data_IF_032752967732
#
_entry.id   IF_032752967732
#
_cell.length_a   1.000
_cell.length_b   1.000
_cell.length_c   1.000
_cell.angle_alpha   90.00
_cell.angle_beta   90.00
_cell.angle_gamma   90.00
#
_symmetry.space_group_name_H-M   'P 1'
#
loop_
_entity.id
_entity.type
_entity.pdbx_description
1 polymer ?
#
# COMPACT_ATOMS: atom_id res chain seq x y z
N UNK A 1 25.52 12.71 -20.14
CA UNK A 1 24.55 14.37 -19.77
C UNK A 1 23.23 13.19 -19.10
N UNK A 2 22.18 12.68 -20.38
CA UNK A 2 21.64 11.37 -19.83
C UNK A 2 21.32 10.56 -18.48
N UNK A 3 22.68 10.09 -18.49
CA UNK A 3 23.61 9.05 -17.73
C UNK A 3 23.61 9.68 -16.32
N UNK A 4 24.21 10.98 -16.18
CA UNK A 4 24.44 11.36 -15.15
C UNK A 4 22.89 12.23 -14.36
N UNK A 5 22.55 13.02 -15.26
CA UNK A 5 20.75 13.10 -14.96
C UNK A 5 19.84 11.87 -13.64
N UNK A 6 20.09 10.72 -14.55
CA UNK A 6 19.35 9.76 -13.57
C UNK A 6 19.92 9.13 -12.80
N UNK A 7 21.09 9.37 -12.40
CA UNK A 7 22.26 9.02 -11.11
C UNK A 7 21.59 10.20 -10.06
N UNK A 8 21.50 11.49 -10.19
CA UNK A 8 21.10 12.44 -9.71
C UNK A 8 19.86 12.77 -9.22
N UNK A 9 18.61 12.05 -9.77
CA UNK A 9 17.58 12.12 -9.77
C UNK A 9 17.53 11.34 -8.49
N UNK A 10 18.26 10.07 -8.51
CA UNK A 10 17.93 8.81 -7.86
C UNK A 10 18.70 9.10 -6.45
N UNK A 11 19.41 10.19 -6.49
CA UNK A 11 20.39 10.32 -5.21
C UNK A 11 19.24 12.00 -4.60
N UNK A 12 18.40 11.93 -5.00
CA UNK A 12 17.21 13.38 -4.68
C UNK A 12 18.29 14.58 -4.65
N UNK A 13 19.55 14.54 -5.66
CA UNK A 13 20.26 16.00 -5.89
C UNK A 13 19.64 16.88 -7.32
N UNK A 14 19.23 17.34 -6.97
CA UNK A 14 18.77 18.73 -8.50
C UNK A 14 19.50 19.51 -7.76
N UNK A 15 20.22 20.32 -8.88
CA UNK A 15 20.95 21.53 -8.81
C UNK A 15 20.11 22.69 -8.43
N UNK A 16 20.51 23.21 -7.61
CA UNK A 16 19.91 24.60 -6.99
C UNK A 16 18.97 25.13 -5.98
N UNK A 17 18.47 24.21 -5.26
CA UNK A 17 17.98 24.53 -3.71
C UNK A 17 17.62 22.94 -2.67
N UNK A 18 17.95 23.50 -1.56
CA UNK A 18 17.39 22.97 -0.30
C UNK A 18 16.26 22.35 -0.72
N UNK A 19 15.50 21.76 -1.58
CA UNK A 19 14.32 21.26 -1.52
C UNK A 19 14.38 19.86 -0.12
N UNK A 20 14.06 19.80 0.85
CA UNK A 20 13.77 18.07 1.76
C UNK A 20 12.72 17.78 0.61
N UNK A 21 13.48 17.00 -0.58
CA UNK A 21 12.22 15.86 -0.87
C UNK A 21 12.06 15.36 0.66
N UNK A 22 10.78 15.51 1.28
CA UNK A 22 10.26 14.33 2.09
C UNK A 22 9.74 13.08 0.93
N UNK A 23 10.25 12.33 0.82
CA UNK A 23 10.07 11.39 0.28
C UNK A 23 11.47 10.69 -0.21
N UNK A 24 11.87 9.33 0.27
CA UNK A 24 12.40 7.78 -0.18
C UNK A 24 11.49 7.23 -1.07
N UNK A 25 11.50 8.10 -2.38
CA UNK A 25 10.58 6.89 -3.15
C UNK A 25 10.44 5.80 -2.73
N UNK A 26 8.92 5.19 -2.37
CA UNK A 26 8.53 4.06 -1.84
C UNK A 26 9.08 2.85 -2.37
N UNK A 27 10.33 3.08 -3.47
CA UNK A 27 10.70 2.15 -4.22
C UNK A 27 9.85 0.90 -4.96
N UNK A 28 10.51 -0.35 -5.15
CA UNK A 28 9.21 -1.19 -5.21
C UNK A 28 9.03 -1.36 -4.15
N UNK A 29 7.27 -2.31 -4.50
CA UNK A 29 6.17 -2.45 -3.50
C UNK A 29 5.89 -3.98 -4.51
N UNK A 30 5.82 -4.41 -3.51
CA UNK A 30 5.55 -5.78 -4.15
C UNK A 30 4.07 -6.55 -3.34
N UNK A 31 2.50 -6.69 -3.31
CA UNK A 31 1.88 -7.58 -3.07
C UNK A 31 1.67 -8.65 -2.95
N UNK A 32 1.62 -8.81 -1.47
CA UNK A 32 1.77 -10.61 -1.50
C UNK A 32 0.43 -10.92 -0.69
N UNK A 33 -0.08 -11.93 -1.01
CA UNK A 33 -1.09 -12.72 -0.55
C UNK A 33 -0.50 -13.35 1.21
N UNK A 34 -1.23 -13.19 2.30
CA UNK A 34 -0.57 -13.93 3.18
C UNK A 34 -0.62 -15.81 3.35
N UNK A 35 -2.05 -15.42 2.60
CA UNK A 35 -2.31 -17.23 2.51
C UNK A 35 -2.78 -17.26 0.88
N UNK A 36 -1.47 -18.28 -0.23
CA UNK A 36 -2.27 -18.07 -1.19
C UNK A 36 -2.78 -19.15 -1.64
N UNK A 37 -4.07 -19.14 -2.75
CA UNK A 37 -4.81 -20.38 -3.69
C UNK A 37 -3.45 -21.06 -4.60
N UNK A 38 -3.80 -22.19 -4.56
CA UNK A 38 -3.52 -23.20 -5.36
C UNK A 38 -4.01 -23.99 -6.46
N UNK A 39 -4.05 -23.21 -7.82
CA UNK A 39 -5.45 -23.69 -8.69
C UNK A 39 -5.39 -25.17 -9.07
N UNK A 40 -3.76 -25.52 -9.44
CA UNK A 40 -3.17 -26.53 -9.92
C UNK A 40 -3.70 -27.86 -8.62
N UNK A 41 -4.08 -27.56 -7.39
CA UNK A 41 -4.21 -28.69 -6.22
C UNK A 41 -5.93 -28.05 -5.63
N UNK A 42 -6.79 -26.95 -6.20
CA UNK A 42 -7.97 -26.26 -5.88
C UNK A 42 -7.88 -26.23 -4.20
N UNK A 43 -6.92 -25.67 -4.07
CA UNK A 43 -6.95 -25.51 -2.55
C UNK A 43 -6.23 -24.21 -1.62
N UNK A 44 -5.97 -24.15 -0.74
CA UNK A 44 -5.36 -22.63 -0.53
C UNK A 44 -3.94 -23.24 0.30
N UNK A 45 -3.26 -22.77 0.48
CA UNK A 45 -1.71 -23.02 1.16
C UNK A 45 -2.03 -23.46 2.70
N UNK A 46 -1.29 -24.15 2.71
CA UNK A 46 -0.97 -24.23 4.75
C UNK A 46 -0.78 -23.11 5.05
N UNK A 47 -0.57 -23.01 6.71
CA UNK A 47 0.25 -22.18 7.35
C UNK A 47 2.02 -22.64 7.12
N UNK A 48 2.29 -23.99 7.18
CA UNK A 48 3.71 -23.90 6.65
C UNK A 48 4.57 -23.71 5.38
N UNK A 49 3.19 -24.40 4.40
CA UNK A 49 4.02 -23.37 3.25
C UNK A 49 3.65 -22.39 2.79
N UNK A 50 2.79 -21.51 3.50
CA UNK A 50 2.62 -19.92 3.37
C UNK A 50 4.03 -19.25 3.87
N UNK A 51 4.60 -19.95 5.35
CA UNK A 51 5.59 -19.45 5.94
C UNK A 51 6.77 -19.83 5.53
N UNK A 52 6.86 -21.36 4.53
CA UNK A 52 8.14 -21.22 3.87
C UNK A 52 8.34 -20.30 2.55
N UNK A 53 7.19 -20.24 2.14
CA UNK A 53 7.40 -18.89 0.57
C UNK A 53 7.57 -17.63 1.23
N UNK A 54 6.69 -17.21 2.09
CA UNK A 54 7.24 -15.55 3.01
C UNK A 54 8.60 -15.86 3.14
N UNK A 55 9.55 -16.96 3.92
CA UNK A 55 11.17 -17.07 4.23
C UNK A 55 11.65 -17.07 2.68
N UNK A 56 11.29 -17.79 1.79
CA UNK A 56 12.33 -17.62 0.60
C UNK A 56 12.18 -16.39 0.26
N UNK A 57 10.76 -15.31 0.17
CA UNK A 57 10.77 -14.00 0.15
C UNK A 57 11.65 -13.16 0.41
N UNK A 58 11.60 -13.18 1.63
CA UNK A 58 12.63 -12.45 2.62
C UNK A 58 13.61 -12.41 2.43
N UNK A 59 14.61 -13.85 2.01
CA UNK A 59 16.15 -13.90 1.67
C UNK A 59 16.43 -13.80 0.32
N UNK A 60 15.45 -13.91 -0.83
CA UNK A 60 15.88 -13.15 -2.06
C UNK A 60 15.50 -11.81 -3.00
N UNK A 61 13.67 -11.66 -1.94
CA UNK A 61 13.14 -10.46 -2.35
C UNK A 61 14.54 -8.70 -2.42
N UNK A 62 14.21 -7.98 -3.70
CA UNK A 62 14.58 -6.89 -3.65
C UNK A 62 13.59 -5.62 -3.32
N UNK A 63 12.01 -6.37 -3.07
CA UNK A 63 11.24 -5.12 -3.14
C UNK A 63 11.89 -4.42 -1.68
N UNK A 64 11.39 -2.88 -1.79
CA UNK A 64 11.75 -1.90 -0.44
C UNK A 64 10.42 -1.99 0.40
N UNK A 65 9.42 -2.70 0.12
CA UNK A 65 8.22 -2.74 0.63
C UNK A 65 7.70 -3.83 0.37
N UNK A 66 6.97 -4.89 1.30
CA UNK A 66 5.64 -5.77 1.13
C UNK A 66 4.36 -5.19 1.29
N UNK A 67 3.93 -5.29 0.87
CA UNK A 67 2.61 -5.00 1.40
C UNK A 67 1.56 -6.71 1.34
N UNK A 68 1.31 -7.08 2.38
CA UNK A 68 0.56 -7.86 2.95
C UNK A 68 -1.26 -7.82 2.43
N UNK A 69 -1.59 -8.22 1.58
CA UNK A 69 -2.88 -8.02 0.90
C UNK A 69 -4.19 -8.56 1.76
N UNK A 70 -4.98 -7.99 2.44
CA UNK A 70 -6.36 -8.70 3.28
C UNK A 70 -7.48 -8.17 2.52
N UNK A 71 -7.61 -7.28 1.37
CA UNK A 71 -8.43 -6.73 -0.02
C UNK A 71 -8.88 -7.96 -0.89
N UNK A 72 -8.52 -7.41 -1.99
CA UNK A 72 -9.24 -7.88 -3.20
C UNK A 72 -8.68 -9.28 -3.53
N UNK A 73 -6.85 -8.93 -3.76
CA UNK A 73 -5.78 -10.16 -3.41
C UNK A 73 -5.82 -10.89 -2.15
N UNK A 74 -7.07 -10.83 -1.57
CA UNK A 74 -7.21 -12.32 -0.71
C UNK A 74 -8.84 -12.65 -0.52
N UNK A 75 -8.50 -13.80 -0.94
CA UNK A 75 -9.90 -14.21 -0.50
C UNK A 75 -9.93 -15.11 0.60
N UNK A 76 -9.42 -15.60 1.31
CA UNK A 76 -8.99 -16.78 2.27
C UNK A 76 -8.84 -15.34 4.00
N UNK A 77 -9.41 -14.31 3.76
CA UNK A 77 -9.18 -13.27 4.90
C UNK A 77 -8.91 -13.54 6.44
N UNK A 78 -9.48 -14.54 7.37
CA UNK A 78 -9.58 -14.60 8.37
C UNK A 78 -8.51 -15.82 8.82
N UNK A 79 -8.04 -16.64 8.04
CA UNK A 79 -6.73 -17.83 8.12
C UNK A 79 -5.65 -16.35 7.65
N UNK A 80 -5.60 -15.55 6.68
CA UNK A 80 -4.86 -14.55 5.94
C UNK A 80 -3.77 -13.62 7.86
N UNK A 81 -5.20 -13.31 8.37
CA UNK A 81 -5.11 -12.29 9.83
C UNK A 81 -4.81 -13.35 10.62
N UNK A 82 -4.68 -14.14 10.75
CA UNK A 82 -4.21 -15.69 11.90
C UNK A 82 -3.14 -16.02 11.41
N UNK A 83 -2.49 -15.97 10.26
CA UNK A 83 -1.00 -16.41 9.50
C UNK A 83 -0.46 -15.04 10.21
N UNK A 84 -0.72 -13.89 9.71
CA UNK A 84 0.06 -12.63 9.88
C UNK A 84 0.43 -12.22 11.29
N UNK A 85 -0.63 -12.50 12.69
CA UNK A 85 -0.74 -12.42 13.51
C UNK A 85 0.40 -13.24 14.42
N UNK A 86 0.68 -14.91 13.73
CA UNK A 86 1.17 -15.41 14.35
C UNK A 86 3.03 -15.35 13.78
N UNK A 87 2.90 -14.85 12.41
CA UNK A 87 4.10 -14.88 11.34
C UNK A 87 4.99 -13.39 11.72
N UNK A 88 4.42 -12.86 11.88
CA UNK A 88 5.37 -11.45 11.71
C UNK A 88 6.04 -11.14 12.63
N UNK A 89 5.63 -11.50 14.03
CA UNK A 89 6.75 -11.56 15.01
C UNK A 89 7.84 -12.01 15.29
N UNK A 90 8.15 -12.84 14.80
CA UNK A 90 8.85 -14.31 13.75
C UNK A 90 10.07 -13.59 12.48
N UNK A 91 9.15 -13.03 11.54
CA UNK A 91 9.92 -12.69 10.83
C UNK A 91 10.24 -11.87 10.09
N UNK A 92 9.73 -10.80 10.91
CA UNK A 92 10.04 -9.18 10.69
C UNK A 92 11.17 -8.83 10.62
N UNK A 93 12.02 -9.13 11.51
CA UNK A 93 13.84 -9.12 11.55
C UNK A 93 14.21 -9.66 10.44
N UNK A 94 13.50 -10.36 9.71
CA UNK A 94 14.55 -11.11 8.40
C UNK A 94 13.80 -10.35 6.86
N UNK A 95 12.87 -9.82 7.12
CA UNK A 95 12.32 -9.05 6.23
C UNK A 95 12.84 -7.56 5.92
N UNK A 96 13.86 -7.64 4.89
CA UNK A 96 15.10 -6.02 4.53
C UNK A 96 13.35 -5.13 3.60
N UNK A 97 13.48 -3.79 4.55
CA UNK A 97 13.18 -2.99 4.13
C UNK A 97 11.45 -2.83 4.88
N UNK A 98 10.37 -2.52 4.17
CA UNK A 98 9.21 -1.90 4.98
C UNK A 98 8.09 -3.05 4.82
N UNK A 99 7.31 -3.04 5.75
CA UNK A 99 6.34 -4.06 5.87
C UNK A 99 4.98 -3.05 6.14
N UNK A 100 3.98 -3.12 4.69
CA UNK A 100 3.05 -2.57 5.03
C UNK A 100 1.58 -3.83 5.10
N UNK A 101 0.21 -3.19 5.26
CA UNK A 101 -0.49 -4.38 5.45
C UNK A 101 -1.84 -3.49 4.46
N UNK A 102 -2.26 -3.96 3.40
CA UNK A 102 -3.66 -3.49 3.14
C UNK A 102 -4.95 -3.85 3.57
N UNK A 103 -5.43 -3.07 3.97
CA UNK A 103 -6.56 -3.37 4.82
C UNK A 103 -7.88 -3.20 3.84
N UNK A 104 -9.21 -3.38 4.35
CA UNK A 104 -10.35 -3.31 3.82
C UNK A 104 -10.98 -2.15 3.51
N UNK A 105 -11.74 -1.31 2.74
CA UNK A 105 -12.41 -0.19 3.01
C UNK A 105 -12.93 0.12 4.01
N UNK A 106 -12.86 1.38 4.99
CA UNK A 106 -13.28 1.55 6.24
C UNK A 106 -15.18 1.60 6.37
N UNK A 107 -15.34 0.90 7.49
CA UNK A 107 -16.66 0.80 7.81
C UNK A 107 -17.44 -0.98 7.30
N UNK A 108 -16.54 -1.32 6.49
CA UNK A 108 -16.68 -2.55 6.34
C UNK A 108 -16.86 -3.41 7.13
N UNK A 109 -17.27 -4.93 8.22
CA UNK A 109 -17.12 -5.62 9.06
C UNK A 109 -15.79 -6.23 9.09
N UNK A 110 -15.13 -6.16 7.28
CA UNK A 110 -13.92 -7.04 7.20
C UNK A 110 -12.54 -6.12 7.77
N UNK A 111 -12.95 -4.72 7.24
CA UNK A 111 -11.89 -3.43 8.23
C UNK A 111 -11.89 -3.32 9.91
N UNK A 112 -13.28 -3.90 10.20
CA UNK A 112 -12.81 -3.90 11.58
C UNK A 112 -12.25 -5.26 12.22
N UNK A 113 -12.08 -5.99 11.62
CA UNK A 113 -11.22 -7.32 11.83
C UNK A 113 -9.49 -6.89 11.68
N UNK A 114 -9.69 -6.21 10.21
CA UNK A 114 -8.36 -5.79 10.16
C UNK A 114 -7.77 -4.75 11.10
N UNK A 115 -8.40 -3.98 11.55
CA UNK A 115 -8.00 -2.84 12.69
C UNK A 115 -7.76 -4.07 13.94
N UNK A 116 -8.33 -4.70 14.24
CA UNK A 116 -7.91 -6.07 15.73
C UNK A 116 -6.59 -5.98 15.35
N UNK A 117 -6.37 -6.77 13.91
CA UNK A 117 -4.82 -7.52 13.38
C UNK A 117 -3.97 -6.17 13.71
N UNK A 118 -4.42 -5.25 13.31
CA UNK A 118 -3.37 -4.31 13.07
C UNK A 118 -2.76 -3.62 14.85
N UNK A 119 -3.65 -3.39 15.54
CA UNK A 119 -3.30 -3.55 17.02
C UNK A 119 -3.08 -4.41 17.72
N UNK A 120 -2.49 -5.89 17.04
CA UNK A 120 -1.89 -6.55 17.30
C UNK A 120 -0.58 -6.89 16.83
N UNK A 121 -0.18 -6.28 15.57
CA UNK A 121 0.77 -6.53 15.09
C UNK A 121 1.95 -5.54 14.91
N UNK A 122 1.06 -3.81 15.28
CA UNK A 122 1.91 -2.54 14.97
C UNK A 122 3.12 -2.77 15.15
N UNK A 123 3.79 -3.20 15.99
CA UNK A 123 5.10 -3.17 15.70
C UNK A 123 5.95 -3.34 15.06
N UNK A 124 5.52 -4.80 14.07
CA UNK A 124 6.14 -5.28 13.21
C UNK A 124 5.40 -4.84 11.77
N UNK A 125 4.66 -3.59 11.52
CA UNK A 125 4.70 -2.92 10.11
C UNK A 125 5.13 -1.52 10.61
N UNK A 126 4.88 -1.21 9.36
CA UNK A 126 5.44 0.56 9.15
C UNK A 126 4.29 1.03 8.32
N UNK A 127 3.36 0.88 7.40
CA UNK A 127 2.71 1.35 6.86
C UNK A 127 0.98 0.77 6.91
N UNK A 128 0.14 1.06 6.48
CA UNK A 128 -1.57 0.86 6.69
C UNK A 128 -1.70 1.50 4.92
N UNK A 129 -1.82 0.41 4.46
CA UNK A 129 -2.60 1.24 3.35
C UNK A 129 -4.18 0.53 3.29
N UNK A 130 -4.75 1.65 2.93
CA UNK A 130 -6.27 1.45 2.75
C UNK A 130 -6.96 2.10 1.40
N UNK A 131 -7.48 0.81 0.94
CA UNK A 131 -8.40 0.41 -0.13
C UNK A 131 -9.13 1.66 -0.18
N UNK A 132 -9.72 2.09 -1.23
CA UNK A 132 -10.69 2.90 -1.58
C UNK A 132 -11.09 3.99 -1.08
N UNK A 133 -10.03 4.59 -0.34
CA UNK A 133 -9.94 5.79 0.12
C UNK A 133 -10.62 7.26 -0.59
N UNK A 134 -11.38 7.87 0.53
CA UNK A 134 -11.90 9.03 -0.05
C UNK A 134 -13.65 8.81 -1.21
N UNK A 135 -13.67 7.69 -1.60
CA UNK A 135 -14.67 7.09 -2.17
C UNK A 135 -15.88 7.48 -1.71
N UNK A 136 -16.27 7.36 -0.53
CA UNK A 136 -17.64 7.37 0.06
C UNK A 136 -17.72 8.74 0.69
N UNK A 137 -17.26 8.68 2.00
CA UNK A 137 -17.53 9.68 2.93
C UNK A 137 -16.49 10.71 3.29
N UNK A 138 -15.23 10.46 2.01
CA UNK A 138 -14.27 11.62 1.80
C UNK A 138 -13.16 11.61 2.49
N UNK A 139 -12.83 12.16 3.27
CA UNK A 139 -11.87 12.81 4.17
C UNK A 139 -11.47 11.84 5.78
N UNK A 140 -13.23 11.20 5.96
CA UNK A 140 -13.51 10.60 7.10
C UNK A 140 -12.70 9.47 7.62
N UNK A 141 -12.92 8.87 6.16
CA UNK A 141 -12.07 7.57 6.64
C UNK A 141 -10.91 7.54 6.72
N UNK A 142 -9.93 8.28 6.25
CA UNK A 142 -8.63 8.60 6.48
C UNK A 142 -8.73 9.28 7.85
N UNK A 143 -9.18 9.84 8.31
CA UNK A 143 -9.20 10.82 9.61
C UNK A 143 -9.58 9.66 10.69
N UNK A 144 -10.49 8.77 10.89
CA UNK A 144 -10.89 7.53 11.26
C UNK A 144 -9.65 6.63 11.38
N UNK A 145 -9.06 6.64 10.27
CA UNK A 145 -7.96 5.64 10.71
C UNK A 145 -6.15 6.51 11.17
N UNK A 146 -6.59 7.44 10.89
CA UNK A 146 -5.19 8.18 11.73
C UNK A 146 -5.37 8.44 13.06
N UNK A 147 -6.88 8.72 13.75
CA UNK A 147 -7.09 8.62 14.95
C UNK A 147 -7.06 7.13 15.56
N UNK A 148 -6.99 6.44 14.77
CA UNK A 148 -6.93 4.41 15.43
C UNK A 148 -5.59 5.00 15.68
N UNK A 149 -4.50 4.89 14.56
CA UNK A 149 -3.14 4.62 14.74
C UNK A 149 -2.37 5.23 15.38
N UNK A 150 -2.78 6.58 15.91
CA UNK A 150 -2.09 7.28 16.86
C UNK A 150 -2.50 7.31 17.97
N UNK A 151 -3.53 6.38 18.81
CA UNK A 151 -3.52 5.54 19.52
C UNK A 151 -2.80 4.28 19.79
N UNK A 152 -1.56 4.17 19.14
CA UNK A 152 -0.97 2.83 18.86
C UNK A 152 0.48 4.02 19.44
N UNK A 153 1.08 2.85 19.93
CA UNK A 153 3.02 3.15 20.21
C UNK A 153 3.80 3.44 19.21
N UNK A 154 3.51 3.16 18.09
CA UNK A 154 3.92 3.41 17.23
C UNK A 154 3.35 4.20 15.73
N UNK A 155 4.36 4.89 15.39
CA UNK A 155 4.28 6.33 14.19
C UNK A 155 4.05 5.31 12.78
N UNK A 156 2.71 5.00 12.94
CA UNK A 156 2.33 4.17 11.37
C UNK A 156 2.17 4.99 10.55
N UNK A 157 2.31 5.07 9.12
CA UNK A 157 2.20 6.01 8.15
C UNK A 157 0.87 5.19 7.39
N UNK A 158 -0.16 6.08 6.58
CA UNK A 158 -1.26 5.60 5.59
C UNK A 158 -1.28 5.95 4.30
N UNK A 159 -1.38 5.01 3.71
CA UNK A 159 -1.12 4.81 2.10
C UNK A 159 -2.41 4.49 1.51
N UNK A 160 -3.22 5.59 0.90
CA UNK A 160 -4.17 5.50 0.72
C UNK A 160 -4.28 5.58 -0.91
N UNK A 161 -5.52 4.21 -1.11
CA UNK A 161 -5.20 4.01 -2.55
C UNK A 161 -6.13 4.92 -3.44
N UNK A 162 -6.07 5.98 -3.93
CA UNK A 162 -6.46 6.52 -5.01
C UNK A 162 -7.16 5.74 -6.40
N UNK A 163 -8.42 4.96 -6.50
CA UNK A 163 -8.50 4.45 -7.50
C UNK A 163 -10.45 4.50 -7.71
N UNK A 164 -10.74 6.10 -7.43
CA UNK A 164 -12.07 6.63 -8.30
C UNK A 164 -11.68 7.88 -7.95
N UNK A 165 -12.44 8.46 -8.88
CA UNK A 165 -12.21 9.78 -10.23
C UNK A 165 -12.69 10.64 -8.41
N UNK A 166 -13.63 10.51 -7.62
CA UNK A 166 -13.73 11.29 -6.30
C UNK A 166 -13.15 11.51 -5.07
N UNK A 167 -11.97 10.13 -5.22
CA UNK A 167 -10.65 10.23 -4.06
C UNK A 167 -9.87 11.30 -4.73
N UNK A 168 -9.56 11.26 -5.88
CA UNK A 168 -8.37 12.52 -6.87
C UNK A 168 -9.29 13.67 -7.10
N UNK A 169 -9.91 14.36 -6.81
CA UNK A 169 -10.57 15.01 -6.40
C UNK A 169 -10.67 15.99 -5.21
N UNK A 170 -10.11 14.87 -4.08
CA UNK A 170 -9.54 15.35 -3.00
C UNK A 170 -8.04 15.12 -2.64
N UNK A 171 -7.27 15.27 -3.86
CA UNK A 171 -5.80 14.65 -3.45
C UNK A 171 -5.37 15.81 -2.70
N UNK A 172 -5.21 17.04 -2.86
CA UNK A 172 -4.87 17.75 -2.19
C UNK A 172 -4.94 18.11 -0.57
N UNK A 173 -6.46 17.71 -0.09
CA UNK A 173 -6.86 17.45 1.19
C UNK A 173 -6.36 15.96 2.33
N UNK A 174 -6.01 14.93 0.88
CA UNK A 174 -5.87 13.71 1.45
C UNK A 174 -4.00 13.79 1.98
N UNK A 175 -3.09 14.72 1.00
CA UNK A 175 -1.87 15.04 1.21
C UNK A 175 -1.69 16.15 2.29
N UNK A 176 -2.69 16.96 2.73
CA UNK A 176 -2.76 17.78 3.86
C UNK A 176 -2.58 16.55 5.23
N UNK A 177 -2.98 15.45 5.41
CA UNK A 177 -3.01 14.63 6.35
C UNK A 177 -1.94 14.31 7.09
N UNK A 178 -1.49 14.20 8.07
CA UNK A 178 0.26 14.30 8.67
C UNK A 178 0.57 12.58 8.65
N UNK A 179 -0.36 11.92 8.77
CA UNK A 179 -0.14 10.89 8.05
C UNK A 179 -0.32 10.09 7.13
N UNK A 180 0.21 10.93 6.41
CA UNK A 180 0.02 10.48 4.73
C UNK A 180 1.35 10.81 4.32
N UNK A 181 2.50 10.13 3.83
CA UNK A 181 3.46 10.66 3.34
C UNK A 181 3.46 10.14 1.61
N UNK A 182 2.73 9.40 1.61
CA UNK A 182 2.37 8.57 -0.30
C UNK A 182 1.16 8.40 -0.69
N UNK A 183 0.85 8.28 -1.78
CA UNK A 183 -0.66 8.27 -2.01
C UNK A 183 -0.30 6.77 -3.09
N UNK A 184 -1.06 5.53 -3.58
CA UNK A 184 -1.00 5.05 -4.45
C UNK A 184 -2.40 4.92 -5.77
N UNK A 185 -1.66 5.33 -6.63
CA UNK A 185 -2.69 4.87 -8.05
C UNK A 185 -3.15 4.00 -8.04
N UNK A 186 -4.37 3.12 -7.69
CA UNK A 186 -5.46 1.99 -8.35
C UNK A 186 -5.63 2.14 -9.45
N UNK A 187 -4.79 1.78 -10.21
CA UNK A 187 -5.10 1.46 -11.67
C UNK A 187 -6.44 1.13 -12.01
N UNK A 188 -6.67 -0.44 -12.12
CA UNK A 188 -7.65 -1.13 -11.92
C UNK A 188 -9.15 -0.25 -11.82
N UNK A 189 -9.63 -0.04 -11.06
CA UNK A 189 -9.97 0.27 -10.24
C UNK A 189 -10.91 1.95 -10.69
N UNK A 190 -9.74 2.44 -10.79
CA UNK A 190 -9.97 3.60 -11.13
C UNK A 190 -10.28 3.22 -12.92
N UNK A 191 -9.24 3.11 -13.61
CA UNK A 191 -10.17 2.22 -15.05
C UNK A 191 -11.80 2.02 -15.34
N UNK A 192 -12.13 1.08 -14.07
CA UNK A 192 -13.22 0.68 -14.16
C UNK A 192 -14.43 1.56 -14.06
N UNK A 193 -13.98 2.65 -12.84
CA UNK A 193 -14.55 3.90 -12.72
C UNK A 193 -15.20 4.75 -13.80
N UNK A 194 -14.02 5.23 -14.43
CA UNK A 194 -13.57 6.01 -15.46
C UNK A 194 -14.47 5.22 -16.79
N UNK A 195 -14.93 3.75 -16.61
CA UNK A 195 -14.95 3.44 -18.44
C UNK A 195 -13.86 3.53 -18.94
N UNK A 196 -12.58 3.18 -18.76
CA UNK A 196 -11.89 2.89 -20.08
C UNK A 196 -11.23 1.37 -19.97
N UNK A 197 -11.25 1.17 -20.75
CA UNK A 197 -10.46 -0.83 -21.17
C UNK A 197 -8.95 -0.35 -20.47
N UNK A 198 -8.52 -1.02 -19.92
CA UNK A 198 -6.81 -1.37 -19.66
C UNK A 198 -6.95 -2.47 -21.14
N UNK A 199 -5.61 -2.11 -21.84
CA UNK A 199 -5.52 -3.28 -22.74
C UNK A 199 -3.99 -4.12 -21.85
N UNK A 200 -3.81 -5.34 -22.50
CA UNK A 200 -2.62 -6.17 -22.26
C UNK A 200 -1.39 -4.96 -22.81
N UNK A 201 -0.42 -5.01 -22.14
CA UNK A 201 0.91 -3.83 -22.70
C UNK A 201 0.87 -2.55 -22.64
N UNK A 202 -0.32 -1.90 -22.83
CA UNK A 202 -0.30 -0.65 -22.53
C UNK A 202 -0.55 0.27 -21.24
N UNK A 203 0.39 1.44 -21.10
CA UNK A 203 -0.17 2.44 -20.28
C UNK A 203 -1.45 2.83 -21.07
N UNK A 204 -2.59 3.54 -20.37
CA UNK A 204 -3.74 4.34 -20.94
C UNK A 204 -3.33 5.57 -20.90
N UNK A 205 -3.31 6.17 -22.42
CA UNK A 205 -3.33 7.44 -22.14
C UNK A 205 -4.02 8.44 -21.83
N UNK A 206 -5.25 7.85 -21.49
CA UNK A 206 -6.24 8.45 -20.88
C UNK A 206 -6.19 8.30 -19.79
N UNK A 207 -5.38 7.72 -18.98
CA UNK A 207 -5.03 7.82 -17.24
C UNK A 207 -3.97 8.67 -16.98
N UNK A 208 -3.19 9.22 -17.89
CA UNK A 208 -1.82 10.05 -17.83
C UNK A 208 -2.16 11.33 -17.28
N UNK A 209 -3.12 12.21 -17.51
CA UNK A 209 -3.85 12.98 -17.20
C UNK A 209 -4.17 13.38 -15.79
N UNK A 210 -4.56 12.23 -15.16
CA UNK A 210 -5.21 12.04 -13.78
C UNK A 210 -3.98 11.49 -13.01
N UNK A 211 -2.96 10.61 -13.62
CA UNK A 211 -1.50 10.47 -12.74
C UNK A 211 -0.87 11.55 -11.92
N UNK A 212 -0.17 12.58 -13.56
CA UNK A 212 0.00 13.74 -13.13
C UNK A 212 -0.54 14.53 -12.53
N UNK A 213 -1.98 14.87 -12.47
CA UNK A 213 -2.55 15.70 -12.08
C UNK A 213 -2.38 15.33 -9.84
N UNK A 214 -2.53 13.71 -9.82
CA UNK A 214 -2.34 13.28 -8.77
C UNK A 214 -0.89 13.74 -8.00
N UNK A 215 0.34 13.12 -8.76
CA UNK A 215 1.62 14.05 -8.51
C UNK A 215 2.08 15.45 -8.09
N UNK A 216 1.27 16.13 -9.28
CA UNK A 216 0.91 17.78 -8.89
C UNK A 216 1.31 17.58 -7.47
N UNK A 217 -0.11 17.41 -6.99
CA UNK A 217 -0.64 17.86 -5.94
C UNK A 217 0.23 16.94 -4.46
N UNK A 218 0.89 15.79 -4.76
CA UNK A 218 1.77 15.01 -4.13
C UNK A 218 3.55 16.49 -3.45
N UNK A 219 3.37 17.09 -4.52
CA UNK A 219 4.94 18.08 -4.37
C UNK A 219 4.05 19.71 -3.82
N UNK A 220 3.33 19.80 -4.00
CA UNK A 220 2.61 21.12 -3.40
C UNK A 220 2.48 21.14 -1.67
#
# INVERSE_FOLDING_TARGET
LKKDLHEEVIKGRLPGGSYSIRSAWPGIQLYYPPIKYLPAEERYETEPEARARLGKYARSSEAHTIIFDLEDGCRQKAGSRSFLSSVLPEVRQHIPGNVAIRINPMGTPENKLDLKLIAEIYPYIDDVMLAKAGEQEGLRDLSELANFLTGLSRNLRIQPIIEHPLALRKAADIFALPAVEHVVFGIHDFSRAMHVQITPGGWQQELYPFMCSLSLEARL
#
